data_IF_289062833945
#
_entry.id   IF_289062833945
#
_cell.length_a   1.000
_cell.length_b   1.000
_cell.length_c   1.000
_cell.angle_alpha   90.00
_cell.angle_beta   90.00
_cell.angle_gamma   90.00
#
_symmetry.space_group_name_H-M   'P 1'
#
loop_
_entity.id
_entity.type
_entity.pdbx_description
1 polymer ?
#
# COMPACT_ATOMS: atom_id res chain seq x y z
N UNK A 1 -3.47 20.93 -5.73
CA UNK A 1 -3.07 19.84 -5.67
C UNK A 1 -3.33 18.95 -3.89
N UNK A 2 -3.72 19.62 -3.10
CA UNK A 2 -4.54 18.73 -1.67
C UNK A 2 -5.90 18.98 -1.85
N UNK A 3 -6.60 19.80 -2.91
CA UNK A 3 -8.12 19.72 -2.54
C UNK A 3 -8.56 18.29 -3.51
N UNK A 4 -7.94 18.17 -5.02
CA UNK A 4 -8.19 17.11 -5.52
C UNK A 4 -7.58 15.56 -5.23
N UNK A 5 -6.79 15.53 -4.56
CA UNK A 5 -6.35 14.48 -3.58
C UNK A 5 -7.35 13.90 -2.38
N UNK A 6 -7.60 14.77 -1.65
CA UNK A 6 -8.44 14.23 -0.72
C UNK A 6 -9.93 14.28 -1.11
N UNK A 7 -10.64 15.06 -2.15
CA UNK A 7 -11.93 14.54 -2.84
C UNK A 7 -11.69 12.94 -3.37
N UNK A 8 -10.81 12.91 -4.02
CA UNK A 8 -10.31 11.68 -5.07
C UNK A 8 -10.17 10.29 -3.56
N UNK A 9 -9.45 10.68 -2.48
CA UNK A 9 -9.69 9.71 -1.81
C UNK A 9 -10.77 9.55 -0.82
N UNK A 10 -12.07 10.30 -0.88
CA UNK A 10 -13.16 10.16 -0.15
C UNK A 10 -14.10 9.98 -1.73
N UNK A 11 -13.85 9.80 -2.74
CA UNK A 11 -14.29 9.22 -3.75
C UNK A 11 -14.14 7.83 -4.22
N UNK A 12 -12.86 7.28 -4.06
CA UNK A 12 -12.80 6.23 -3.90
C UNK A 12 -12.68 5.09 -3.02
N UNK A 13 -12.69 5.51 -1.70
CA UNK A 13 -12.52 4.55 -0.86
C UNK A 13 -13.97 4.81 -0.24
N UNK A 14 -14.56 6.08 -0.04
CA UNK A 14 -15.95 6.10 0.64
C UNK A 14 -15.68 6.29 2.04
N UNK A 15 -16.73 5.28 2.75
CA UNK A 15 -16.61 4.63 3.60
C UNK A 15 -15.69 4.35 4.80
N UNK A 16 -14.72 3.52 3.77
CA UNK A 16 -13.51 3.05 4.24
C UNK A 16 -12.44 3.87 4.47
N UNK A 17 -12.44 5.15 3.91
CA UNK A 17 -11.76 6.22 3.86
C UNK A 17 -12.16 6.68 5.22
N UNK A 18 -13.16 6.83 5.68
CA UNK A 18 -13.44 7.00 7.34
C UNK A 18 -13.11 6.22 8.30
N UNK A 19 -13.22 5.19 7.75
CA UNK A 19 -12.52 4.13 8.93
C UNK A 19 -11.08 3.98 9.28
N UNK A 20 -10.02 4.85 7.78
CA UNK A 20 -8.22 4.48 8.05
C UNK A 20 -8.30 4.92 9.56
N UNK A 21 -8.76 5.77 10.10
CA UNK A 21 -8.14 6.45 11.24
C UNK A 21 -8.24 5.40 12.45
N UNK A 22 -9.47 4.30 12.24
CA UNK A 22 -9.66 3.02 13.20
C UNK A 22 -8.74 2.17 13.14
N UNK A 23 -8.24 1.67 12.15
CA UNK A 23 -7.17 0.87 11.65
C UNK A 23 -6.66 1.56 12.50
N UNK A 24 -5.86 2.62 12.07
CA UNK A 24 -4.30 3.05 12.82
C UNK A 24 -4.60 2.60 14.11
N UNK A 25 -5.60 3.13 14.91
CA UNK A 25 -6.07 2.70 16.31
C UNK A 25 -5.69 1.52 16.78
N UNK A 26 -6.28 0.17 16.04
CA UNK A 26 -6.01 -1.02 16.42
C UNK A 26 -4.24 -1.32 15.91
N UNK A 27 -3.97 -0.98 14.49
CA UNK A 27 -2.38 -0.95 14.99
C UNK A 27 -1.73 -0.48 15.88
N UNK A 28 -1.96 0.23 16.85
CA UNK A 28 -1.67 0.74 17.92
C UNK A 28 -1.77 -0.07 19.36
N UNK A 29 -2.86 -0.18 19.24
CA UNK A 29 -3.16 -0.97 20.68
C UNK A 29 -2.75 -2.71 20.01
N UNK A 30 -2.51 -3.18 18.80
CA UNK A 30 -1.99 -4.63 18.88
C UNK A 30 -0.49 -4.25 18.83
N UNK A 31 0.10 -3.50 18.42
CA UNK A 31 1.82 -3.26 18.97
C UNK A 31 1.61 -2.91 20.53
N UNK A 32 0.94 -1.94 21.33
CA UNK A 32 1.11 -2.24 22.84
C UNK A 32 0.64 -3.23 23.30
N UNK A 33 -0.20 -3.71 23.19
CA UNK A 33 -0.72 -4.89 23.75
C UNK A 33 0.34 -6.36 23.34
N UNK A 34 1.08 -6.49 21.89
CA UNK A 34 2.46 -7.17 21.99
C UNK A 34 3.47 -6.89 22.52
N UNK A 35 3.61 -5.54 22.63
CA UNK A 35 4.80 -4.91 23.11
C UNK A 35 4.73 -5.24 24.55
N UNK A 36 3.80 -5.51 25.39
CA UNK A 36 3.53 -5.72 26.74
C UNK A 36 3.52 -7.01 27.52
N UNK A 37 3.41 -8.32 26.43
CA UNK A 37 3.40 -9.18 26.50
C UNK A 37 4.97 -9.67 26.38
N UNK A 38 5.68 -8.55 25.99
CA UNK A 38 7.26 -8.90 25.81
C UNK A 38 7.68 -10.29 25.39
N UNK A 39 7.19 -10.88 24.52
CA UNK A 39 7.42 -11.87 23.48
C UNK A 39 8.60 -11.15 22.49
N UNK A 40 9.86 -11.91 22.62
CA UNK A 40 10.85 -11.10 21.75
C UNK A 40 11.27 -12.21 20.94
N UNK A 41 11.28 -11.62 19.36
CA UNK A 41 12.18 -13.15 18.54
C UNK A 41 13.37 -12.07 18.24
N UNK A 42 14.40 -12.97 17.89
CA UNK A 42 15.50 -12.70 17.07
C UNK A 42 15.16 -13.18 15.36
N UNK A 43 14.38 -11.44 14.94
CA UNK A 43 14.37 -12.05 12.89
C UNK A 43 15.49 -11.25 12.73
N UNK A 44 15.87 -11.40 11.55
CA UNK A 44 17.71 -10.59 11.03
C UNK A 44 17.11 -9.90 10.12
N UNK A 45 17.58 -8.36 10.00
CA UNK A 45 17.05 -7.51 9.62
C UNK A 45 16.30 -7.87 8.06
N UNK A 46 17.09 -8.22 7.40
CA UNK A 46 17.18 -8.73 6.23
C UNK A 46 16.36 -9.42 5.64
N UNK A 47 15.50 -10.28 6.97
CA UNK A 47 14.19 -11.10 6.63
C UNK A 47 12.86 -9.95 6.82
N UNK A 48 13.44 -9.43 7.61
CA UNK A 48 11.98 -8.33 8.37
C UNK A 48 11.61 -7.42 7.13
N UNK A 49 12.75 -7.00 6.57
CA UNK A 49 12.43 -6.01 5.32
C UNK A 49 11.92 -6.88 4.20
N UNK A 50 12.37 -8.14 3.86
CA UNK A 50 11.94 -8.84 2.96
C UNK A 50 10.56 -9.17 3.52
N UNK A 51 9.86 -9.56 4.26
CA UNK A 51 9.06 -9.83 4.74
C UNK A 51 7.93 -8.73 4.53
N UNK A 52 8.62 -7.30 4.77
CA UNK A 52 7.59 -6.34 4.72
C UNK A 52 7.08 -5.61 3.20
N UNK A 53 8.58 -5.98 2.53
CA UNK A 53 8.39 -5.38 0.85
C UNK A 53 7.40 -6.42 -0.17
N UNK A 54 7.79 -7.97 0.23
CA UNK A 54 7.21 -8.78 -0.71
C UNK A 54 5.39 -8.85 -0.15
N UNK A 55 5.39 -8.74 1.48
CA UNK A 55 3.79 -8.78 1.65
C UNK A 55 3.16 -6.96 1.14
N UNK A 56 3.49 -6.18 0.94
CA UNK A 56 3.04 -4.82 0.65
C UNK A 56 2.68 -4.86 -1.25
N UNK A 57 4.39 -5.74 -1.69
CA UNK A 57 4.21 -5.70 -3.12
C UNK A 57 2.83 -6.67 -3.49
N UNK A 58 2.53 -8.11 -2.39
CA UNK A 58 1.27 -8.88 -2.71
C UNK A 58 -0.34 -8.13 -2.81
N UNK A 59 -0.06 -7.38 -1.71
CA UNK A 59 -1.54 -6.50 -0.96
C UNK A 59 -1.22 -5.83 -2.38
N UNK A 60 -0.46 -5.14 -2.66
CA UNK A 60 -1.00 -3.56 -3.68
C UNK A 60 -0.92 -4.37 -4.90
N UNK A 61 -0.38 -5.62 -5.39
CA UNK A 61 -1.21 -6.33 -6.62
C UNK A 61 -2.24 -6.68 -6.28
N UNK A 62 -2.81 -7.33 -5.65
CA UNK A 62 -4.15 -7.45 -5.06
C UNK A 62 -5.12 -6.63 -5.18
N UNK A 63 -4.91 -5.35 -4.94
CA UNK A 63 -5.22 -4.55 -4.52
C UNK A 63 -5.90 -3.40 -6.32
N UNK A 64 -4.85 -3.46 -6.87
CA UNK A 64 -4.67 -3.10 -8.67
C UNK A 64 -5.77 -4.03 -9.31
N UNK A 65 -5.45 -5.58 -9.09
CA UNK A 65 -6.53 -6.34 -9.95
C UNK A 65 -7.60 -6.10 -9.45
N UNK A 66 -8.35 -5.93 -8.37
CA UNK A 66 -9.36 -6.19 -7.90
C UNK A 66 -10.47 -5.22 -8.89
N UNK A 67 -11.79 -5.95 -8.93
CA UNK A 67 -12.46 -5.82 -10.16
C UNK A 67 -13.04 -4.52 -10.00
N UNK A 68 -13.74 -3.65 -8.90
CA UNK A 68 -14.20 -2.83 -8.42
C UNK A 68 -12.89 -1.36 -8.46
N UNK A 69 -12.00 -1.63 -8.16
CA UNK A 69 -10.71 -0.82 -8.64
C UNK A 69 -10.88 -0.51 -10.08
N UNK A 70 -11.02 -1.07 -10.88
CA UNK A 70 -10.78 -1.21 -12.36
C UNK A 70 -11.97 -0.56 -12.92
N UNK A 71 -13.31 -0.84 -12.54
CA UNK A 71 -14.30 -0.66 -13.26
C UNK A 71 -14.43 0.96 -13.00
N UNK A 72 -13.55 1.61 -11.25
CA UNK A 72 -13.68 2.75 -11.06
C UNK A 72 -12.72 3.88 -11.09
N UNK A 73 -11.51 2.68 -12.13
CA UNK A 73 -10.89 3.80 -12.85
C UNK A 73 -11.28 4.10 -14.26
N UNK A 74 -12.14 3.01 -14.31
CA UNK A 74 -12.88 3.60 -16.13
C UNK A 74 -13.58 4.68 -16.21
N UNK A 75 -14.53 4.84 -14.61
CA UNK A 75 -15.67 5.79 -14.62
C UNK A 75 -14.83 7.42 -14.42
N UNK A 76 -13.55 7.28 -13.92
CA UNK A 76 -12.65 8.28 -13.64
C UNK A 76 -11.55 8.49 -14.91
N UNK A 77 -11.80 7.88 -15.91
CA UNK A 77 -10.87 8.34 -16.57
C UNK A 77 -11.63 9.28 -17.96
N UNK A 78 -12.94 9.18 -17.97
CA UNK A 78 -14.03 9.75 -18.52
C UNK A 78 -13.74 11.48 -17.50
N UNK A 79 -13.34 11.80 -16.94
CA UNK A 79 -13.77 13.66 -15.98
C UNK A 79 -12.03 13.80 -16.49
N UNK A 80 -12.54 15.54 -17.54
CA UNK A 80 -11.13 16.32 -17.49
C UNK A 80 -10.15 16.48 -17.01
N UNK A 81 -9.07 15.59 -16.11
CA UNK A 81 -8.25 15.49 -15.50
C UNK A 81 -7.31 15.38 -16.11
N UNK A 82 -5.94 16.05 -16.04
CA UNK A 82 -4.99 15.57 -16.40
C UNK A 82 -3.97 13.93 -16.37
N UNK A 83 -3.82 13.35 -17.22
CA UNK A 83 -3.88 11.99 -16.93
C UNK A 83 -2.57 11.52 -15.91
N UNK A 84 -1.51 12.18 -16.65
CA UNK A 84 -0.27 12.13 -15.33
C UNK A 84 -0.36 12.32 -13.94
N UNK A 85 -1.00 13.54 -13.73
CA UNK A 85 -1.49 13.79 -12.12
C UNK A 85 -2.72 12.53 -11.90
N UNK A 86 -3.54 12.64 -12.65
CA UNK A 86 -4.65 11.37 -12.15
C UNK A 86 -3.88 9.92 -11.83
N UNK A 87 -3.51 9.71 -12.15
CA UNK A 87 -2.01 8.44 -12.18
C UNK A 87 -1.32 8.68 -11.20
N UNK A 88 -0.75 9.40 -11.00
CA UNK A 88 -0.02 9.70 -9.88
C UNK A 88 -0.82 10.05 -8.22
N UNK A 89 -1.84 10.47 -8.16
CA UNK A 89 -2.34 10.67 -7.31
C UNK A 89 -3.74 9.34 -6.88
N UNK A 90 -3.93 8.55 -7.82
CA UNK A 90 -4.41 7.45 -7.58
C UNK A 90 -3.38 6.08 -7.14
N UNK A 91 -2.47 6.68 -7.94
CA UNK A 91 -1.25 5.63 -7.11
C UNK A 91 -0.65 5.40 -5.76
N UNK A 92 -1.00 7.21 -5.18
CA UNK A 92 -0.27 7.41 -4.27
C UNK A 92 -1.40 7.35 -3.26
N UNK A 93 -2.82 7.28 -3.62
CA UNK A 93 -3.81 7.61 -2.33
C UNK A 93 -4.02 5.73 -2.27
N UNK A 94 -3.89 4.75 -3.31
CA UNK A 94 -3.99 3.34 -2.81
C UNK A 94 -2.81 2.77 -2.41
N UNK A 95 -1.57 3.21 -2.81
CA UNK A 95 -0.33 2.49 -1.74
C UNK A 95 -0.86 3.27 -0.75
N UNK A 96 -0.87 4.51 0.35
CA UNK A 96 -1.46 4.80 1.37
C UNK A 96 -2.43 4.51 2.18
N UNK A 97 -3.32 4.03 1.30
CA UNK A 97 -4.27 2.73 2.18
C UNK A 97 -3.75 1.49 2.01
N UNK A 98 -3.19 1.11 1.21
CA UNK A 98 -2.74 -0.42 1.59
C UNK A 98 -1.78 -0.58 2.64
N UNK A 99 -0.59 0.46 2.57
CA UNK A 99 0.47 1.06 3.64
C UNK A 99 -0.42 0.44 4.91
N UNK A 100 -1.14 1.54 5.80
CA UNK A 100 -1.57 1.72 6.59
C UNK A 100 -2.81 0.55 6.59
N UNK A 101 -3.75 0.26 6.14
CA UNK A 101 -4.34 -1.23 6.20
C UNK A 101 -4.10 -2.21 6.42
N UNK A 102 -2.98 -2.91 5.83
CA UNK A 102 -2.31 -4.03 5.69
C UNK A 102 -0.59 -3.91 6.21
N UNK A 103 -0.34 -3.34 5.59
CA UNK A 103 1.18 -3.43 5.83
C UNK A 103 1.46 -2.63 7.36
N UNK A 104 0.96 -1.94 7.73
CA UNK A 104 1.02 -1.12 8.96
C UNK A 104 0.60 -1.96 10.18
N UNK A 105 -0.52 -2.83 10.16
CA UNK A 105 -0.52 -4.27 10.60
C UNK A 105 0.59 -5.13 10.68
N UNK A 106 1.08 -5.71 9.81
CA UNK A 106 2.82 -5.92 9.81
C UNK A 106 3.63 -5.44 10.53
N UNK A 107 4.14 -3.92 10.08
CA UNK A 107 4.99 -3.31 10.89
C UNK A 107 5.08 -3.19 12.26
N UNK A 108 3.09 -3.06 12.53
CA UNK A 108 3.07 -3.11 14.29
C UNK A 108 3.46 -4.23 14.78
N UNK A 109 3.58 -5.70 14.52
CA UNK A 109 3.60 -7.17 14.85
C UNK A 109 4.86 -6.85 14.62
N UNK A 110 6.01 -6.41 14.29
CA UNK A 110 6.99 -6.84 13.89
C UNK A 110 8.08 -5.99 14.75
N UNK A 111 7.47 -4.37 14.89
CA UNK A 111 8.19 -3.76 15.81
C UNK A 111 7.77 -3.74 17.46
N UNK A 112 6.76 -4.65 17.68
CA UNK A 112 6.36 -5.36 19.18
C UNK A 112 7.55 -6.30 19.38
N UNK A 113 7.60 -7.22 18.38
CA UNK A 113 8.15 -8.83 18.73
C UNK A 113 9.90 -8.87 18.36
N UNK A 114 10.28 -8.06 17.39
CA UNK A 114 11.50 -7.73 17.40
C UNK A 114 12.39 -6.52 17.89
N UNK A 115 13.52 -6.47 18.19
CA UNK A 115 14.58 -5.46 18.45
C UNK A 115 14.71 -4.68 17.04
N UNK A 116 14.42 -3.21 16.80
CA UNK A 116 14.62 -2.44 15.52
C UNK A 116 15.93 -1.62 16.23
N UNK A 117 16.91 -1.32 15.16
CA UNK A 117 17.71 -0.08 15.15
C UNK A 117 17.03 0.79 14.03
N UNK A 118 17.39 2.28 14.69
CA UNK A 118 16.55 3.58 13.92
C UNK A 118 16.99 3.52 11.94
N UNK A 119 18.02 2.74 11.96
CA UNK A 119 18.43 2.83 10.62
C UNK A 119 17.58 1.46 9.59
N UNK A 120 17.32 0.58 10.64
CA UNK A 120 16.46 -0.46 9.97
C UNK A 120 14.84 0.01 9.58
N UNK A 121 14.48 1.01 10.43
CA UNK A 121 13.31 1.49 10.54
C UNK A 121 13.13 1.89 9.30
N UNK A 122 14.18 3.20 9.15
CA UNK A 122 13.97 4.34 7.93
C UNK A 122 14.19 3.32 6.44
N UNK A 123 14.86 2.08 6.51
CA UNK A 123 15.55 1.09 5.57
C UNK A 123 14.24 0.65 5.20
N UNK A 124 13.20 -0.35 6.55
CA UNK A 124 11.98 -1.02 5.91
C UNK A 124 10.78 0.30 5.07
N UNK A 125 10.99 1.82 5.74
CA UNK A 125 10.09 2.86 5.22
C UNK A 125 10.45 2.96 3.93
N UNK A 126 11.65 3.10 3.68
CA UNK A 126 11.85 3.08 1.90
C UNK A 126 12.06 1.80 1.14
N UNK A 127 11.71 0.46 1.65
CA UNK A 127 11.69 -0.60 0.75
C UNK A 127 9.98 -0.76 0.65
N UNK A 128 9.62 -0.47 1.91
CA UNK A 128 7.84 -0.64 1.69
C UNK A 128 7.56 0.46 0.39
N UNK A 129 8.15 1.91 0.51
CA UNK A 129 7.67 2.58 -1.04
C UNK A 129 8.23 2.49 -2.28
N UNK A 130 9.00 1.71 -1.74
CA UNK A 130 9.70 0.80 -3.17
C UNK A 130 8.82 0.05 -3.87
N UNK A 131 8.93 -1.05 -3.18
CA UNK A 131 7.62 -2.10 -3.32
C UNK A 131 6.57 -1.87 -4.09
N UNK A 132 5.84 -0.76 -3.21
CA UNK A 132 4.45 -0.30 -3.93
C UNK A 132 4.22 0.54 -5.64
N UNK A 133 5.82 1.08 -5.50
CA UNK A 133 6.06 1.98 -6.71
C UNK A 133 6.85 0.97 -7.83
N UNK A 134 7.28 0.17 -7.56
CA UNK A 134 7.49 -1.48 -8.39
C UNK A 134 6.28 -2.23 -8.88
N UNK A 135 5.23 -2.19 -7.92
CA UNK A 135 4.62 -3.33 -8.29
C UNK A 135 3.33 -2.58 -8.87
N UNK A 136 3.32 -1.24 -8.81
CA UNK A 136 2.20 -0.32 -9.84
C UNK A 136 2.98 -0.12 -11.13
N UNK A 137 3.85 0.15 -11.14
CA UNK A 137 4.72 0.14 -12.58
C UNK A 137 4.79 -1.39 -13.32
N UNK A 138 5.14 -2.12 -12.47
CA UNK A 138 4.87 -3.83 -13.58
C UNK A 138 3.21 -4.24 -13.67
N UNK A 139 2.57 -3.77 -13.14
CA UNK A 139 1.38 -3.63 -13.36
C UNK A 139 0.70 -3.41 -14.18
N UNK A 140 1.37 -1.83 -14.08
CA UNK A 140 1.00 -1.04 -15.73
C UNK A 140 1.07 -1.45 -16.75
N UNK A 141 2.90 -2.14 -16.94
CA UNK A 141 3.47 -2.72 -17.78
C UNK A 141 2.73 -3.75 -18.47
N UNK A 142 2.29 -4.77 -17.65
CA UNK A 142 1.34 -5.77 -18.29
C UNK A 142 0.52 -5.73 -18.87
N UNK A 143 -0.58 -4.69 -18.06
CA UNK A 143 -1.40 -3.88 -18.85
C UNK A 143 -1.60 -3.88 -20.62
N UNK A 144 -0.33 -2.92 -20.17
CA UNK A 144 -0.03 -2.30 -21.65
C UNK A 144 0.29 -3.56 -22.68
N UNK A 145 0.36 -4.38 -22.44
CA UNK A 145 1.31 -5.30 -23.54
C UNK A 145 0.36 -6.13 -23.14
N UNK A 146 -0.73 -6.81 -22.31
CA UNK A 146 -2.11 -7.58 -23.29
C UNK A 146 -2.98 -6.32 -23.91
N UNK A 147 -3.48 -4.93 -23.47
CA UNK A 147 -3.88 -4.72 -24.69
C UNK A 147 -3.40 -4.22 -25.79
N UNK A 148 -1.81 -4.34 -26.11
CA UNK A 148 -1.52 -4.34 -27.48
C UNK A 148 -1.35 -5.52 -28.52
N UNK A 149 -1.62 -6.70 -27.93
CA UNK A 149 -1.79 -7.72 -28.72
C UNK A 149 -0.93 -8.78 -28.56
N UNK A 150 0.78 -8.60 -28.15
CA UNK A 150 1.31 -8.75 -28.27
C UNK A 150 2.08 -10.69 -27.27
N UNK A 151 0.64 -10.86 -26.95
CA UNK A 151 0.41 -12.38 -26.38
C UNK A 151 -0.69 -13.19 -27.45
N UNK A 152 -1.35 -12.68 -28.26
CA UNK A 152 -2.34 -13.68 -28.99
C UNK A 152 -1.65 -13.84 -30.29
N UNK A 153 -0.65 -13.91 -30.80
CA UNK A 153 0.18 -14.63 -31.35
C UNK A 153 0.18 -16.23 -31.39
#
# INVERSE_FOLDING_TARGET
>A
MKITSKAFAKKLFGVKYERLSWTFLIDIIIFWGLYIVGFQVQIAPSVRILMLSSFTAGVMWQALSSRDTIVEMQHMLMLPFCRQEFVFSYVTMLGAYTIVTKTGLLLAVLLAVSVWKPIEIVGSIICIIHAVLMTSAVYSLRKYWYASGFWTG
#
